data_IF_173356905085
#
_entry.id   IF_173356905085
#
_cell.length_a   1.000
_cell.length_b   1.000
_cell.length_c   1.000
_cell.angle_alpha   90.00
_cell.angle_beta   90.00
_cell.angle_gamma   90.00
#
_symmetry.space_group_name_H-M   'P 1'
#
loop_
_entity.id
_entity.type
_entity.pdbx_description
1 polymer ?
#
# COMPACT_ATOMS: atom_id res chain seq x y z
N UNK A 1 84.82 52.59 2.11
CA UNK A 1 84.82 52.66 0.52
C UNK A 1 84.56 51.50 -0.19
N UNK A 2 83.33 50.99 -0.70
CA UNK A 2 83.35 50.61 -1.42
C UNK A 2 81.65 50.33 -1.87
N UNK A 3 81.13 51.63 -3.50
CA UNK A 3 80.03 51.65 -3.40
C UNK A 3 79.09 50.85 -3.65
N UNK A 4 77.94 51.47 -3.51
CA UNK A 4 76.51 51.53 -3.68
C UNK A 4 76.39 51.34 -4.91
N UNK A 5 76.21 49.94 -5.38
CA UNK A 5 75.96 49.52 -6.62
C UNK A 5 74.26 49.73 -6.72
N UNK A 6 73.89 51.18 -7.28
CA UNK A 6 72.11 51.41 -7.67
C UNK A 6 72.07 50.49 -8.93
N UNK A 7 72.20 49.17 -8.92
CA UNK A 7 70.88 48.53 -10.05
C UNK A 7 69.65 49.26 -10.41
N UNK A 8 69.26 49.69 -11.43
CA UNK A 8 68.32 50.67 -12.08
C UNK A 8 67.42 49.50 -11.67
N UNK A 9 66.51 49.85 -11.26
CA UNK A 9 65.07 48.41 -11.55
C UNK A 9 64.82 48.27 -12.41
N UNK A 10 64.56 47.15 -12.79
CA UNK A 10 64.59 46.43 -14.33
C UNK A 10 63.43 46.99 -14.78
N UNK A 11 63.41 47.53 -16.25
CA UNK A 11 62.60 48.44 -17.29
C UNK A 11 61.09 47.83 -16.65
N UNK A 12 60.36 46.55 -16.20
CA UNK A 12 59.01 45.59 -15.52
C UNK A 12 58.66 46.59 -14.31
N UNK A 13 59.42 46.98 -13.37
CA UNK A 13 59.27 47.39 -12.44
C UNK A 13 59.38 49.09 -12.62
N UNK A 14 59.19 49.74 -13.66
CA UNK A 14 59.35 51.05 -13.84
C UNK A 14 58.40 51.49 -12.94
N UNK A 15 58.45 53.05 -12.29
CA UNK A 15 56.86 54.08 -12.13
C UNK A 15 55.90 54.61 -13.56
N UNK A 16 56.64 54.47 -14.34
CA UNK A 16 55.43 54.69 -15.73
C UNK A 16 55.15 53.97 -16.51
N UNK A 17 53.80 53.39 -16.54
CA UNK A 17 52.97 52.04 -17.16
C UNK A 17 53.85 52.38 -18.41
N UNK A 18 54.03 53.01 -19.54
CA UNK A 18 54.26 53.24 -20.72
C UNK A 18 55.99 52.53 -21.10
N UNK A 19 57.02 52.72 -20.06
CA UNK A 19 58.15 51.90 -20.04
C UNK A 19 57.99 50.17 -19.32
N UNK A 20 56.85 50.25 -18.15
CA UNK A 20 56.30 48.40 -18.13
C UNK A 20 55.73 48.06 -19.61
N UNK A 21 55.04 48.65 -20.60
CA UNK A 21 54.33 48.32 -21.74
C UNK A 21 55.77 47.80 -22.97
N UNK A 22 56.42 48.57 -22.81
CA UNK A 22 57.37 48.48 -23.70
C UNK A 22 58.75 47.40 -23.17
N UNK A 23 58.43 46.84 -21.68
CA UNK A 23 59.30 45.97 -21.13
C UNK A 23 58.43 44.19 -21.82
N UNK A 24 56.71 44.49 -21.52
CA UNK A 24 56.16 43.75 -22.15
C UNK A 24 56.23 43.37 -23.44
N UNK A 25 56.30 44.02 -24.33
CA UNK A 25 56.42 44.08 -25.73
C UNK A 25 57.92 43.10 -26.19
N UNK A 26 59.03 43.59 -25.22
CA UNK A 26 60.68 43.00 -25.54
C UNK A 26 60.33 41.27 -24.94
N UNK A 27 59.45 40.96 -24.34
CA UNK A 27 59.46 39.90 -23.63
C UNK A 27 59.29 38.78 -24.43
N UNK A 28 60.40 37.36 -24.13
CA UNK A 28 60.48 36.17 -25.23
C UNK A 28 59.25 35.13 -24.13
N UNK A 29 57.72 34.84 -25.15
CA UNK A 29 56.77 34.31 -24.30
C UNK A 29 57.56 32.74 -24.32
N UNK A 30 58.56 32.17 -24.43
CA UNK A 30 59.22 30.53 -24.08
C UNK A 30 60.04 30.88 -22.89
N UNK A 31 59.93 31.78 -22.28
CA UNK A 31 61.19 32.00 -20.93
C UNK A 31 60.87 32.42 -20.07
N UNK A 32 60.83 30.59 -19.02
CA UNK A 32 60.10 30.74 -17.75
C UNK A 32 59.90 31.87 -16.84
N UNK A 33 61.06 32.44 -16.47
CA UNK A 33 61.36 33.76 -15.80
C UNK A 33 60.27 34.75 -16.09
N UNK A 34 60.80 35.34 -17.76
CA UNK A 34 59.01 36.47 -18.06
C UNK A 34 57.87 36.06 -17.82
N UNK A 35 57.56 34.98 -17.88
CA UNK A 35 56.05 34.49 -17.77
C UNK A 35 56.15 34.38 -16.32
N UNK A 36 56.97 34.29 -15.17
CA UNK A 36 56.62 34.58 -13.61
C UNK A 36 56.36 36.15 -13.81
N UNK A 37 57.00 36.74 -14.42
CA UNK A 37 56.81 38.23 -14.78
C UNK A 37 55.43 38.81 -14.88
N UNK A 38 55.72 38.16 -16.17
CA UNK A 38 54.23 38.44 -16.51
C UNK A 38 52.75 37.96 -16.31
N UNK A 39 52.83 37.37 -15.02
CA UNK A 39 51.84 36.35 -13.92
C UNK A 39 51.52 37.56 -12.93
N UNK A 40 52.96 38.46 -12.58
CA UNK A 40 53.20 39.26 -11.35
C UNK A 40 52.17 40.56 -11.49
N UNK A 41 52.94 40.88 -13.09
CA UNK A 41 51.96 41.98 -13.50
C UNK A 41 50.91 41.65 -13.92
N UNK A 42 50.57 40.92 -14.64
CA UNK A 42 48.96 40.54 -14.92
C UNK A 42 47.72 40.41 -14.14
N UNK A 43 48.50 40.14 -12.46
CA UNK A 43 47.72 40.51 -11.45
C UNK A 43 47.46 41.12 -10.46
N UNK A 44 48.93 42.00 -10.24
CA UNK A 44 49.00 43.12 -9.41
C UNK A 44 49.12 44.66 -9.84
N UNK A 45 49.68 44.64 -11.00
CA UNK A 45 49.89 46.28 -11.87
C UNK A 45 48.59 46.89 -11.49
N UNK A 46 48.99 47.92 -11.20
CA UNK A 46 47.76 49.24 -10.73
C UNK A 46 47.68 49.41 -11.93
N UNK A 47 48.06 49.26 -13.06
CA UNK A 47 47.45 49.92 -14.45
C UNK A 47 46.68 48.93 -15.14
N UNK A 48 45.13 48.99 -15.59
CA UNK A 48 44.94 48.38 -16.21
C UNK A 48 44.77 47.63 -17.76
N UNK A 49 46.21 48.80 -18.49
CA UNK A 49 46.36 48.66 -19.82
C UNK A 49 47.52 47.88 -19.45
N UNK A 50 48.51 47.97 -18.35
CA UNK A 50 49.74 47.17 -18.38
C UNK A 50 49.20 45.53 -18.02
N UNK A 51 48.17 45.29 -17.13
CA UNK A 51 47.80 44.24 -16.58
C UNK A 51 46.80 43.22 -17.81
N UNK A 52 46.10 43.89 -18.64
CA UNK A 52 45.84 43.36 -20.02
C UNK A 52 47.11 43.20 -21.44
N UNK A 53 48.01 43.94 -21.54
CA UNK A 53 49.28 43.34 -21.96
C UNK A 53 49.86 42.19 -21.51
N UNK A 54 49.96 42.09 -20.20
CA UNK A 54 50.57 41.18 -19.57
C UNK A 54 49.72 39.99 -19.68
N UNK A 55 48.62 40.11 -19.77
CA UNK A 55 47.21 38.55 -20.04
C UNK A 55 47.67 38.17 -21.62
N UNK A 56 47.96 38.89 -22.18
CA UNK A 56 47.71 38.58 -23.65
C UNK A 56 48.72 37.93 -24.53
N UNK A 57 50.19 37.26 -23.48
CA UNK A 57 51.19 36.52 -24.00
C UNK A 57 51.38 35.88 -22.69
N UNK A 58 50.45 35.88 -21.23
CA UNK A 58 50.71 34.91 -20.58
C UNK A 58 50.12 33.01 -20.59
N UNK A 59 50.72 32.29 -19.89
CA UNK A 59 50.65 31.15 -20.44
C UNK A 59 50.24 30.49 -19.26
N UNK A 60 50.10 30.78 -18.20
CA UNK A 60 49.26 29.84 -16.62
C UNK A 60 47.79 30.09 -17.24
N UNK A 61 47.22 29.15 -17.89
CA UNK A 61 46.06 28.66 -17.40
C UNK A 61 44.93 29.26 -16.44
N UNK A 62 45.98 28.33 -15.04
CA UNK A 62 45.12 28.92 -13.89
C UNK A 62 44.84 30.11 -13.67
N UNK A 63 45.89 31.08 -13.86
CA UNK A 63 46.09 32.49 -13.24
C UNK A 63 45.20 33.44 -14.59
N UNK A 64 45.37 33.24 -15.64
CA UNK A 64 44.49 33.35 -16.52
C UNK A 64 42.88 33.42 -16.40
N UNK A 65 42.39 32.43 -15.74
CA UNK A 65 41.15 31.61 -15.21
C UNK A 65 40.86 32.52 -14.27
N UNK A 66 41.68 32.99 -13.28
CA UNK A 66 41.28 33.84 -11.77
C UNK A 66 40.85 35.06 -11.85
N UNK A 67 41.95 35.36 -13.19
CA UNK A 67 41.77 37.08 -13.76
C UNK A 67 40.75 37.07 -14.80
N UNK A 68 40.11 36.30 -15.21
CA UNK A 68 39.12 36.08 -16.05
C UNK A 68 38.16 36.42 -15.40
N UNK A 69 37.50 36.29 -14.00
CA UNK A 69 36.60 36.14 -13.20
C UNK A 69 36.68 36.94 -12.41
N UNK A 70 37.93 37.03 -11.88
CA UNK A 70 38.24 38.48 -11.09
C UNK A 70 38.84 40.38 -10.94
N UNK A 71 39.27 40.15 -12.22
CA UNK A 71 40.09 41.20 -12.45
C UNK A 71 38.70 42.17 -12.10
N UNK A 72 39.20 43.94 -11.47
CA UNK A 72 38.59 45.24 -11.24
C UNK A 72 37.64 45.47 -13.07
N UNK A 73 38.81 45.52 -14.34
CA UNK A 73 39.07 45.94 -15.31
C UNK A 73 38.31 44.69 -16.67
N UNK A 74 36.66 45.26 -16.97
CA UNK A 74 35.97 44.15 -17.73
C UNK A 74 36.82 43.79 -18.98
N UNK A 75 37.58 45.03 -19.52
CA UNK A 75 38.87 44.72 -20.49
C UNK A 75 40.07 43.57 -20.65
N UNK A 76 40.56 43.28 -19.04
CA UNK A 76 41.51 42.60 -18.47
C UNK A 76 40.81 41.49 -18.52
N UNK A 77 39.61 41.51 -17.82
CA UNK A 77 38.20 39.69 -17.94
C UNK A 77 38.73 39.50 -19.58
N UNK A 78 38.09 40.06 -20.16
CA UNK A 78 38.19 39.75 -21.66
C UNK A 78 38.74 38.97 -22.49
N UNK A 79 40.10 39.69 -21.86
CA UNK A 79 41.31 39.63 -22.53
C UNK A 79 42.02 38.18 -22.03
N UNK A 80 41.65 38.17 -20.73
CA UNK A 80 41.96 36.81 -20.19
C UNK A 80 41.14 35.66 -21.01
N UNK A 81 39.77 35.97 -20.85
CA UNK A 81 39.21 34.57 -21.56
C UNK A 81 39.51 34.46 -23.04
N UNK A 82 39.72 35.08 -23.32
CA UNK A 82 40.39 35.64 -24.85
C UNK A 82 41.72 35.02 -25.04
N UNK A 83 42.69 34.86 -24.20
CA UNK A 83 43.97 34.08 -24.35
C UNK A 83 43.84 32.64 -23.39
N UNK A 84 42.62 32.45 -22.66
CA UNK A 84 42.77 31.39 -22.25
C UNK A 84 42.21 30.18 -23.00
N UNK A 85 40.99 30.58 -23.83
CA UNK A 85 40.67 30.19 -25.06
C UNK A 85 41.64 29.75 -25.96
N UNK A 86 42.53 30.52 -26.43
CA UNK A 86 43.65 30.24 -27.46
C UNK A 86 44.31 29.20 -26.84
N UNK A 87 44.76 29.26 -25.84
CA UNK A 87 45.96 28.13 -24.90
C UNK A 87 44.95 27.10 -24.93
N UNK A 88 43.63 27.01 -24.49
CA UNK A 88 43.22 25.51 -24.72
C UNK A 88 42.52 25.22 -25.92
N UNK A 89 42.59 25.96 -27.09
CA UNK A 89 42.40 25.34 -28.42
C UNK A 89 43.85 25.14 -28.97
N UNK A 90 45.24 25.86 -28.57
CA UNK A 90 45.89 25.43 -28.96
C UNK A 90 46.34 26.49 -30.13
N UNK A 91 45.92 27.64 -30.15
CA UNK A 91 46.06 28.57 -31.49
C UNK A 91 46.79 29.61 -30.69
N UNK A 92 48.07 29.27 -29.50
CA UNK A 92 48.50 29.67 -28.82
C UNK A 92 49.88 28.67 -28.29
N UNK A 93 50.84 29.21 -28.74
CA UNK A 93 51.96 28.61 -27.84
C UNK A 93 52.20 28.37 -26.41
N UNK A 94 53.36 27.48 -26.08
CA UNK A 94 53.30 27.64 -24.73
C UNK A 94 52.23 27.16 -23.88
N UNK A 95 51.09 26.66 -24.32
CA UNK A 95 50.28 26.35 -23.47
C UNK A 95 50.28 24.51 -23.13
N UNK A 96 49.12 24.06 -22.47
CA UNK A 96 48.85 23.10 -21.73
C UNK A 96 49.46 21.85 -22.90
N UNK A 97 49.71 20.98 -22.19
CA UNK A 97 49.59 19.62 -23.68
C UNK A 97 48.27 19.20 -23.92
N UNK A 98 48.39 18.54 -24.96
CA UNK A 98 46.78 18.13 -25.70
C UNK A 98 46.10 17.00 -24.51
N UNK A 99 46.69 16.55 -23.54
CA UNK A 99 45.62 16.14 -22.24
C UNK A 99 45.07 16.42 -21.35
N UNK A 100 46.23 17.42 -21.65
CA UNK A 100 45.76 18.63 -19.85
C UNK A 100 44.76 19.69 -20.23
N UNK A 101 44.47 19.54 -22.01
CA UNK A 101 43.66 21.01 -22.34
C UNK A 101 42.21 20.59 -22.17
N UNK A 102 42.03 18.93 -22.39
CA UNK A 102 40.61 18.46 -22.07
C UNK A 102 40.48 18.25 -20.39
N UNK A 103 41.36 17.92 -19.64
CA UNK A 103 40.81 17.85 -18.25
C UNK A 103 40.61 19.50 -17.78
N UNK A 104 41.44 20.76 -18.00
CA UNK A 104 41.21 21.55 -18.04
C UNK A 104 39.89 22.24 -18.52
N UNK A 105 39.62 21.73 -19.34
CA UNK A 105 38.45 22.10 -20.14
C UNK A 105 37.18 21.34 -19.20
N UNK A 106 37.18 20.18 -18.87
CA UNK A 106 35.81 19.64 -17.82
C UNK A 106 35.93 20.83 -16.72
N UNK A 107 36.51 21.68 -16.01
CA UNK A 107 36.37 22.68 -15.04
C UNK A 107 35.67 23.85 -15.30
N UNK A 108 35.59 23.86 -16.87
CA UNK A 108 35.25 25.48 -17.37
C UNK A 108 34.02 25.56 -17.52
N UNK A 109 33.51 26.95 -16.77
CA UNK A 109 31.95 27.22 -16.68
C UNK A 109 32.35 28.70 -17.40
N UNK A 110 33.18 28.94 -18.14
CA UNK A 110 33.31 30.76 -18.54
C UNK A 110 32.69 30.43 -19.83
N UNK A 111 31.27 30.56 -20.28
CA UNK A 111 30.34 30.98 -21.51
C UNK A 111 31.20 31.37 -22.83
N UNK A 112 32.03 32.68 -22.20
CA UNK A 112 32.82 33.08 -23.41
C UNK A 112 34.00 32.28 -24.02
N UNK A 113 34.64 31.44 -23.01
CA UNK A 113 35.22 30.42 -23.16
C UNK A 113 35.00 29.30 -23.78
N UNK A 114 33.75 28.79 -23.58
CA UNK A 114 33.14 27.84 -23.73
C UNK A 114 32.84 27.77 -25.22
N UNK A 115 32.24 29.04 -25.34
CA UNK A 115 31.66 28.92 -27.42
C UNK A 115 32.90 29.56 -28.04
N UNK A 116 34.00 30.37 -27.62
CA UNK A 116 35.30 30.17 -28.82
C UNK A 116 36.09 28.77 -28.46
N UNK A 117 35.97 28.16 -27.70
CA UNK A 117 36.41 26.90 -27.74
C UNK A 117 35.33 25.71 -28.61
N UNK A 118 33.71 25.88 -28.84
CA UNK A 118 32.77 25.15 -29.78
C UNK A 118 33.22 25.83 -31.40
N UNK A 119 33.75 27.11 -31.24
CA UNK A 119 34.14 27.36 -32.63
C UNK A 119 35.39 27.43 -33.28
N UNK A 120 36.90 27.34 -32.68
CA UNK A 120 37.77 27.31 -33.01
C UNK A 120 38.51 26.05 -32.54
N UNK A 121 37.97 25.59 -31.94
CA UNK A 121 38.46 23.77 -31.04
C UNK A 121 38.55 22.82 -32.31
N UNK A 122 39.75 22.00 -32.01
CA UNK A 122 39.26 20.76 -33.11
C UNK A 122 38.29 19.81 -32.44
N UNK A 123 37.98 18.34 -32.89
CA UNK A 123 36.29 17.66 -32.58
C UNK A 123 36.68 17.49 -31.53
N UNK A 124 37.90 17.20 -30.57
CA UNK A 124 37.83 16.55 -29.47
C UNK A 124 37.60 17.98 -28.40
N UNK A 125 38.37 19.36 -28.54
CA UNK A 125 37.50 20.59 -27.72
C UNK A 125 36.85 20.91 -28.08
N UNK A 126 35.76 20.82 -29.34
CA UNK A 126 34.29 21.28 -29.59
C UNK A 126 33.40 20.02 -28.53
N UNK A 127 33.73 18.87 -28.04
CA UNK A 127 32.85 17.71 -27.64
C UNK A 127 33.24 17.78 -25.98
N UNK A 128 34.41 18.26 -25.65
CA UNK A 128 34.99 18.89 -24.51
C UNK A 128 33.90 19.55 -23.79
N UNK A 129 33.92 20.89 -24.56
CA UNK A 129 33.36 21.99 -24.16
C UNK A 129 31.80 22.19 -24.58
N UNK A 130 31.40 21.04 -25.08
CA UNK A 130 29.92 20.85 -25.84
C UNK A 130 29.60 20.10 -24.40
N UNK A 131 29.86 19.38 -23.38
CA UNK A 131 29.92 18.72 -22.14
C UNK A 131 29.81 19.26 -21.27
N UNK A 132 30.36 21.07 -20.92
CA UNK A 132 30.16 21.84 -19.85
C UNK A 132 28.84 22.34 -19.79
N UNK A 133 28.16 22.44 -21.11
CA UNK A 133 26.78 23.29 -21.39
C UNK A 133 26.19 22.96 -20.90
N UNK A 134 25.08 23.16 -19.56
CA UNK A 134 23.71 22.93 -19.46
C UNK A 134 22.48 23.45 -19.66
N UNK A 135 22.85 25.04 -20.41
CA UNK A 135 21.76 25.77 -20.25
C UNK A 135 21.26 25.49 -22.27
N UNK A 136 19.80 24.87 -21.64
CA UNK A 136 19.08 24.39 -22.90
C UNK A 136 18.78 25.26 -23.93
N UNK A 137 18.85 26.70 -23.93
CA UNK A 137 18.54 27.40 -24.49
C UNK A 137 19.86 27.61 -25.33
N UNK A 138 21.34 27.09 -24.88
CA UNK A 138 22.23 27.96 -25.89
C UNK A 138 22.57 26.46 -26.33
N UNK A 139 22.04 25.38 -25.74
CA UNK A 139 22.42 23.19 -26.44
C UNK A 139 21.51 23.80 -27.77
N UNK A 140 20.16 24.37 -27.39
CA UNK A 140 19.06 24.61 -28.68
C UNK A 140 19.70 25.19 -29.70
N UNK A 141 20.72 26.14 -29.83
CA UNK A 141 21.30 27.17 -30.50
C UNK A 141 22.18 26.27 -31.48
N UNK A 142 23.13 25.67 -30.71
CA UNK A 142 24.06 24.43 -31.10
C UNK A 142 23.53 23.91 -31.68
N UNK A 143 22.24 22.92 -31.46
CA UNK A 143 21.86 21.59 -32.05
C UNK A 143 21.07 22.19 -33.35
N UNK A 144 21.11 23.33 -33.58
CA UNK A 144 20.45 23.92 -34.74
C UNK A 144 21.03 24.68 -35.66
N UNK A 145 22.39 24.95 -35.74
CA UNK A 145 23.43 25.76 -36.28
C UNK A 145 24.60 25.74 -36.24
N UNK A 146 25.01 24.72 -35.48
CA UNK A 146 27.03 23.80 -34.98
C UNK A 146 27.06 23.87 -36.59
N UNK A 147 28.43 23.69 -37.04
CA UNK A 147 28.79 23.35 -38.38
C UNK A 147 28.68 21.68 -38.32
N UNK A 148 29.46 21.24 -36.95
CA UNK A 148 30.03 19.41 -37.16
C UNK A 148 28.62 19.06 -36.36
N UNK A 149 27.95 18.14 -37.52
CA UNK A 149 26.84 16.88 -37.17
C UNK A 149 26.85 16.62 -35.78
N UNK A 150 27.90 16.11 -35.35
CA UNK A 150 27.85 15.04 -34.41
C UNK A 150 27.21 15.95 -33.12
N UNK A 151 28.39 17.60 -33.11
CA UNK A 151 27.94 17.81 -32.06
C UNK A 151 26.39 18.85 -31.89
N UNK A 152 25.81 19.07 -33.18
CA UNK A 152 24.46 19.06 -33.10
C UNK A 152 23.62 17.48 -32.66
N UNK A 153 23.93 16.62 -32.90
CA UNK A 153 23.48 15.51 -32.39
C UNK A 153 23.39 15.91 -30.37
N UNK A 154 24.87 15.23 -29.82
CA UNK A 154 24.88 15.73 -29.13
C UNK A 154 24.20 16.74 -28.18
N UNK A 155 23.96 17.93 -28.72
CA UNK A 155 23.70 18.74 -28.12
C UNK A 155 22.11 18.61 -28.15
N UNK A 156 21.77 18.07 -28.91
CA UNK A 156 19.94 17.30 -29.05
C UNK A 156 19.44 16.76 -28.50
N UNK A 157 20.31 15.65 -28.00
CA UNK A 157 20.22 14.86 -26.93
C UNK A 157 20.59 14.91 -25.55
N UNK A 158 20.67 16.12 -25.18
CA UNK A 158 20.88 16.82 -23.92
C UNK A 158 19.52 17.61 -23.58
N UNK A 159 18.86 18.13 -24.26
CA UNK A 159 17.70 19.15 -23.93
C UNK A 159 15.93 17.98 -23.46
N UNK A 160 16.11 18.28 -22.67
CA UNK A 160 14.51 17.71 -22.15
C UNK A 160 13.59 18.67 -22.29
N UNK A 161 13.40 19.85 -22.63
CA UNK A 161 12.00 20.93 -22.71
C UNK A 161 11.29 20.41 -23.72
N UNK A 162 10.32 20.10 -23.70
CA UNK A 162 9.59 19.94 -24.77
C UNK A 162 9.07 21.06 -25.44
N UNK A 163 8.84 22.66 -25.36
CA UNK A 163 8.99 23.74 -26.47
C UNK A 163 10.45 23.58 -27.13
N UNK A 164 11.76 23.32 -26.50
CA UNK A 164 12.90 23.38 -27.52
C UNK A 164 13.07 22.11 -28.41
N UNK A 165 12.74 21.18 -28.17
CA UNK A 165 12.53 19.81 -28.50
C UNK A 165 11.50 20.06 -30.12
N UNK A 166 10.57 20.73 -29.87
CA UNK A 166 9.65 20.73 -31.04
C UNK A 166 10.20 22.20 -31.53
N UNK A 167 10.77 23.26 -31.06
CA UNK A 167 11.65 24.01 -32.10
C UNK A 167 12.57 23.58 -32.71
N UNK A 168 13.55 22.32 -31.97
CA UNK A 168 14.62 21.66 -32.76
C UNK A 168 13.60 20.82 -34.08
N UNK A 169 12.91 19.89 -33.54
CA UNK A 169 12.35 18.62 -34.68
C UNK A 169 11.80 19.82 -35.99
N UNK A 170 11.22 21.10 -36.03
CA UNK A 170 10.77 21.50 -36.69
C UNK A 170 11.48 22.22 -37.52
N UNK A 171 12.60 22.70 -37.34
CA UNK A 171 13.85 23.30 -38.12
C UNK A 171 14.42 22.12 -38.80
N UNK A 172 15.15 20.96 -37.80
CA UNK A 172 16.32 19.79 -38.20
C UNK A 172 15.40 19.05 -39.24
N UNK A 173 13.69 19.12 -39.39
CA UNK A 173 13.13 18.31 -40.78
C UNK A 173 13.84 18.53 -41.41
N UNK A 174 13.77 17.15 -42.51
CA UNK A 174 14.38 17.51 -43.71
C UNK A 174 16.15 18.03 -44.14
N UNK A 175 16.53 18.60 -42.89
CA UNK A 175 18.14 19.30 -43.29
C UNK A 175 19.08 18.11 -42.26
N UNK A 176 18.77 17.91 -41.09
CA UNK A 176 19.40 17.03 -40.23
C UNK A 176 18.56 15.47 -39.28
N UNK A 177 18.28 14.80 -40.51
CA UNK A 177 18.30 13.39 -40.33
C UNK A 177 18.43 13.04 -38.82
N UNK A 178 19.39 13.20 -37.88
CA UNK A 178 19.72 12.92 -36.89
C UNK A 178 19.42 13.65 -35.34
N UNK A 179 19.55 14.68 -35.79
CA UNK A 179 19.02 15.83 -34.83
C UNK A 179 17.35 15.32 -34.74
N UNK A 180 16.85 15.52 -35.74
CA UNK A 180 15.28 15.42 -36.53
C UNK A 180 14.86 14.51 -35.53
N UNK A 181 15.19 12.91 -35.74
CA UNK A 181 14.78 11.66 -35.00
C UNK A 181 15.00 12.05 -33.43
N UNK A 182 16.06 12.19 -33.18
CA UNK A 182 16.46 11.91 -31.89
C UNK A 182 15.34 13.42 -30.82
N UNK A 183 15.10 14.34 -31.47
CA UNK A 183 14.29 15.28 -30.75
C UNK A 183 12.52 14.65 -30.99
N UNK A 184 12.09 14.15 -32.36
CA UNK A 184 11.19 13.62 -32.46
C UNK A 184 10.71 12.50 -31.15
N UNK A 185 11.83 11.68 -31.58
CA UNK A 185 11.35 10.13 -30.19
C UNK A 185 11.39 10.84 -28.75
N UNK A 186 12.40 11.98 -28.22
CA UNK A 186 12.13 12.48 -26.93
C UNK A 186 10.17 13.12 -26.64
N UNK A 187 10.39 13.93 -28.40
CA UNK A 187 8.42 14.35 -27.66
C UNK A 187 7.67 13.05 -28.05
N UNK A 188 7.48 12.25 -28.38
CA UNK A 188 7.38 11.15 -28.52
C UNK A 188 6.67 10.44 -27.44
N UNK A 189 8.08 10.20 -26.21
CA UNK A 189 8.49 9.03 -25.62
C UNK A 189 7.97 10.46 -24.08
N UNK A 190 7.55 11.83 -24.61
CA UNK A 190 7.46 12.07 -23.30
C UNK A 190 5.52 12.37 -23.42
N UNK A 191 5.33 12.57 -25.09
CA UNK A 191 3.76 12.29 -25.13
C UNK A 191 2.91 10.74 -24.56
N UNK A 192 3.96 10.11 -24.76
CA UNK A 192 3.17 8.85 -24.25
C UNK A 192 3.61 8.52 -22.66
N UNK A 193 4.27 8.91 -22.41
CA UNK A 193 4.24 9.30 -20.44
C UNK A 193 3.32 9.93 -19.94
N UNK A 194 2.92 11.04 -20.54
CA UNK A 194 2.07 11.97 -20.01
C UNK A 194 0.34 11.18 -19.98
N UNK A 195 0.49 10.59 -21.72
CA UNK A 195 -1.03 9.69 -22.09
C UNK A 195 -0.91 8.61 -20.98
N UNK A 196 -0.22 7.82 -20.53
CA UNK A 196 0.07 6.86 -19.51
C UNK A 196 -0.23 7.53 -18.05
N UNK A 197 -0.06 8.45 -17.67
CA UNK A 197 -0.24 8.93 -16.26
C UNK A 197 -1.64 9.58 -16.23
N UNK A 198 -1.85 9.62 -17.38
CA UNK A 198 -3.53 10.57 -17.29
C UNK A 198 -4.75 9.27 -17.68
N UNK A 199 -4.07 8.06 -18.55
CA UNK A 199 -4.69 7.09 -18.36
C UNK A 199 -5.32 6.17 -16.85
N UNK A 200 -3.73 6.46 -15.72
CA UNK A 200 -4.07 5.47 -15.12
C UNK A 200 -4.37 6.56 -13.77
N UNK A 201 -4.27 7.68 -13.78
CA UNK A 201 -5.21 8.98 -12.84
C UNK A 201 -6.97 8.36 -13.69
N UNK A 202 -7.08 8.43 -14.75
CA UNK A 202 -8.31 8.30 -15.28
C UNK A 202 -8.82 6.74 -14.74
N UNK A 203 -8.09 5.60 -14.97
CA UNK A 203 -8.67 4.29 -14.29
C UNK A 203 -9.14 4.36 -12.71
N UNK A 204 -8.42 4.84 -12.03
CA UNK A 204 -7.97 5.40 -10.54
C UNK A 204 -9.64 5.88 -10.35
N UNK A 205 -9.82 7.20 -10.79
CA UNK A 205 -11.38 7.59 -10.73
C UNK A 205 -12.14 6.82 -11.21
N UNK A 206 -12.22 6.13 -11.93
CA UNK A 206 -13.26 4.71 -12.35
C UNK A 206 -13.59 3.87 -11.28
N UNK A 207 -12.36 3.50 -10.61
CA UNK A 207 -12.97 2.79 -9.76
C UNK A 207 -13.23 3.29 -8.62
N UNK A 208 -12.65 4.39 -8.08
CA UNK A 208 -13.68 5.62 -6.97
C UNK A 208 -14.73 5.36 -7.65
N UNK A 209 -15.66 5.83 -8.32
CA UNK A 209 -16.64 5.90 -8.92
C UNK A 209 -17.56 4.52 -8.66
N UNK A 210 -16.93 3.41 -9.34
CA UNK A 210 -17.32 2.01 -9.30
C UNK A 210 -17.92 1.44 -7.74
N UNK A 211 -16.73 1.76 -7.33
CA UNK A 211 -16.97 1.41 -5.37
C UNK A 211 -17.89 2.35 -4.81
N UNK A 212 -17.78 3.56 -5.24
CA UNK A 212 -18.81 4.66 -4.39
C UNK A 212 -20.45 4.10 -4.44
N UNK A 213 -20.58 3.77 -6.18
CA UNK A 213 -21.73 3.09 -6.55
C UNK A 213 -22.02 1.74 -5.89
N UNK A 214 -21.46 0.93 -5.58
CA UNK A 214 -21.59 -0.16 -4.95
C UNK A 214 -21.57 0.13 -3.65
N UNK A 215 -21.25 0.70 -2.87
CA UNK A 215 -21.36 1.05 -1.81
C UNK A 215 -22.76 1.68 -1.69
N UNK A 216 -23.54 2.29 -2.59
CA UNK A 216 -24.97 2.74 -2.58
C UNK A 216 -26.02 1.88 -2.97
N UNK A 217 -25.52 0.61 -3.01
CA UNK A 217 -26.20 -0.40 -3.95
C UNK A 217 -26.76 -1.87 -2.04
N UNK A 218 -27.59 -2.57 -2.36
CA UNK A 218 -27.97 -3.63 -1.41
C UNK A 218 -27.37 -4.66 -1.45
N UNK A 219 -27.03 -5.43 -0.67
CA UNK A 219 -26.35 -6.98 -0.82
C UNK A 219 -27.32 -7.73 -2.11
N UNK A 220 -26.58 -8.61 -2.69
CA UNK A 220 -26.61 -9.28 -3.80
C UNK A 220 -25.72 -10.40 -4.00
N UNK A 221 -25.70 -11.61 -4.46
CA UNK A 221 -24.71 -12.87 -4.27
C UNK A 221 -23.72 -12.04 -5.74
N UNK A 222 -23.71 -11.34 -6.24
CA UNK A 222 -22.85 -10.39 -6.95
C UNK A 222 -21.99 -9.74 -6.62
N UNK A 223 -22.32 -9.09 -5.43
CA UNK A 223 -21.91 -8.31 -4.59
C UNK A 223 -20.39 -8.42 -3.75
N UNK A 224 -19.94 -9.50 -3.38
CA UNK A 224 -18.19 -10.04 -2.70
C UNK A 224 -17.59 -9.68 -3.84
N UNK A 225 -17.88 -11.07 -5.16
CA UNK A 225 -17.56 -10.89 -6.26
C UNK A 225 -16.88 -9.51 -6.34
N UNK A 226 -17.94 -8.56 -7.18
CA UNK A 226 -17.72 -7.09 -7.11
C UNK A 226 -16.57 -6.68 -6.62
N UNK A 227 -16.85 -6.16 -5.15
CA UNK A 227 -16.10 -5.57 -4.01
C UNK A 227 -14.45 -6.10 -4.35
N UNK A 228 -14.20 -7.44 -4.41
CA UNK A 228 -13.27 -7.99 -4.44
C UNK A 228 -12.47 -7.92 -5.81
N UNK A 229 -13.11 -7.59 -6.69
CA UNK A 229 -12.66 -7.13 -8.42
C UNK A 229 -11.97 -5.93 -8.05
N UNK A 230 -12.79 -5.14 -7.82
CA UNK A 230 -12.51 -3.38 -7.67
C UNK A 230 -11.39 -3.06 -6.59
N UNK A 231 -11.11 -3.72 -5.09
CA UNK A 231 -9.85 -3.63 -4.35
C UNK A 231 -8.63 -4.54 -5.51
N UNK A 232 -8.64 -5.26 -5.95
CA UNK A 232 -7.86 -5.82 -6.69
C UNK A 232 -7.07 -5.11 -7.52
N UNK A 233 -8.29 -4.66 -8.12
CA UNK A 233 -7.85 -3.14 -9.39
C UNK A 233 -7.26 -2.15 -8.70
N UNK A 234 -7.71 -2.05 -7.89
CA UNK A 234 -7.36 -0.96 -6.80
C UNK A 234 -5.96 -0.66 -6.80
N UNK A 235 -5.41 -1.73 -5.80
CA UNK A 235 -4.30 -2.28 -5.62
C UNK A 235 -2.73 -2.09 -6.82
N UNK A 236 -3.27 -2.17 -7.79
CA UNK A 236 -2.09 -2.14 -8.91
C UNK A 236 -1.66 -1.00 -9.40
N UNK A 237 -2.60 0.33 -9.05
CA UNK A 237 -2.50 1.25 -9.48
C UNK A 237 -1.80 2.67 -8.78
N UNK A 238 -1.08 3.39 -9.32
CA UNK A 238 -0.74 4.44 -8.26
C UNK A 238 -2.05 5.48 -7.98
N UNK A 239 -2.21 6.31 -6.78
CA UNK A 239 -3.34 6.69 -5.92
C UNK A 239 -2.61 7.99 -5.82
N UNK A 240 -3.63 9.15 -5.79
CA UNK A 240 -3.33 10.49 -4.83
C UNK A 240 -4.42 10.09 -3.98
N UNK A 241 -4.02 10.93 -2.44
CA UNK A 241 -4.51 10.72 -1.48
C UNK A 241 -6.07 11.40 -1.36
N UNK A 242 -6.09 12.33 -2.44
CA UNK A 242 -7.96 12.39 -2.32
C UNK A 242 -8.72 11.52 -2.66
N UNK A 243 -8.04 10.38 -3.84
CA UNK A 243 -8.80 9.50 -4.06
C UNK A 243 -8.96 8.17 -3.57
N UNK A 244 -7.32 8.12 -2.72
CA UNK A 244 -7.91 6.97 -1.45
C UNK A 244 -8.73 6.97 -0.64
N UNK A 245 -8.31 8.64 0.32
CA UNK A 245 -9.64 8.77 1.27
C UNK A 245 -10.97 8.22 1.21
N UNK A 246 -11.60 8.54 -0.60
CA UNK A 246 -12.84 8.49 -1.13
C UNK A 246 -13.12 6.66 -1.60
N UNK A 247 -11.64 6.21 -1.77
CA UNK A 247 -12.08 4.72 -1.85
C UNK A 247 -12.13 3.99 -0.28
N UNK A 248 -11.99 4.40 0.42
CA UNK A 248 -11.25 3.90 1.92
C UNK A 248 -12.76 4.07 2.25
N UNK A 249 -13.64 5.42 2.56
CA UNK A 249 -14.28 5.44 2.62
C UNK A 249 -15.76 5.04 2.37
N UNK A 250 -15.88 4.20 0.73
CA UNK A 250 -16.81 3.71 0.27
C UNK A 250 -16.21 2.28 0.22
N UNK A 251 -15.26 1.34 0.99
CA UNK A 251 -14.79 0.18 0.95
C UNK A 251 -15.21 0.26 2.80
N UNK A 252 -15.61 0.97 3.46
CA UNK A 252 -16.11 0.85 4.67
C UNK A 252 -17.71 0.06 4.66
N UNK A 253 -18.28 1.43 3.42
CA UNK A 253 -19.69 1.16 3.93
C UNK A 253 -19.57 0.16 3.26
N UNK A 254 -18.98 -0.77 2.16
CA UNK A 254 -18.94 -1.74 1.37
C UNK A 254 -18.84 -2.99 2.52
N UNK A 255 -17.98 -2.93 3.47
CA UNK A 255 -17.68 -3.94 4.56
C UNK A 255 -19.30 -4.21 5.33
N UNK A 256 -19.65 -2.86 5.77
CA UNK A 256 -20.56 -2.84 6.75
C UNK A 256 -21.94 -3.63 6.23
N UNK A 257 -22.53 -3.21 4.58
CA UNK A 257 -23.04 -4.05 4.10
C UNK A 257 -23.22 -5.68 3.96
N UNK A 258 -21.76 -6.06 3.94
CA UNK A 258 -21.24 -7.67 4.10
C UNK A 258 -21.73 -7.94 5.64
N UNK A 259 -21.17 -7.80 6.60
CA UNK A 259 -21.30 -7.71 7.99
C UNK A 259 -23.04 -7.99 8.20
N UNK A 260 -23.79 -6.94 7.85
CA UNK A 260 -25.22 -6.46 8.38
C UNK A 260 -25.82 -7.73 6.94
N UNK A 261 -25.19 -8.39 6.52
CA UNK A 261 -26.43 -9.26 5.62
C UNK A 261 -25.58 -10.44 6.45
N UNK A 262 -24.41 -11.10 6.66
CA UNK A 262 -23.99 -12.12 7.39
C UNK A 262 -25.04 -11.97 8.73
N UNK A 263 -25.30 -11.26 9.57
CA UNK A 263 -25.28 -11.01 10.67
C UNK A 263 -26.80 -11.81 10.64
N UNK A 264 -27.43 -10.91 9.84
CA UNK A 264 -29.13 -11.44 9.44
C UNK A 264 -29.36 -12.79 8.98
N UNK A 265 -28.45 -13.08 8.13
CA UNK A 265 -28.53 -14.24 7.55
C UNK A 265 -27.84 -15.73 8.99
N UNK A 266 -27.28 -15.09 9.76
CA UNK A 266 -26.67 -15.82 10.58
C UNK A 266 -28.37 -16.10 11.75
N UNK A 267 -29.27 -14.47 11.99
CA UNK A 267 -29.80 -14.84 13.15
C UNK A 267 -30.95 -15.40 12.49
N UNK A 268 -31.80 -15.47 11.01
CA UNK A 268 -32.50 -16.11 10.48
C UNK A 268 -32.28 -18.10 10.43
N UNK A 269 -30.88 -18.27 10.57
CA UNK A 269 -30.10 -19.72 10.80
C UNK A 269 -30.29 -19.92 12.04
N UNK A 270 -30.26 -19.41 13.20
CA UNK A 270 -30.08 -19.41 14.63
C UNK A 270 -31.48 -19.68 14.63
N UNK A 271 -32.76 -18.81 13.83
CA UNK A 271 -34.24 -18.90 14.38
C UNK A 271 -34.66 -20.18 13.59
N UNK A 272 -34.27 -20.21 12.46
CA UNK A 272 -34.46 -21.78 11.64
C UNK A 272 -34.00 -23.05 12.62
N UNK A 273 -33.20 -23.21 13.30
CA UNK A 273 -32.71 -23.93 14.02
C UNK A 273 -33.49 -24.44 15.76
N UNK A 274 -33.56 -23.42 16.21
CA UNK A 274 -34.66 -23.20 17.32
C UNK A 274 -35.83 -24.10 17.03
N UNK A 275 -36.36 -23.15 15.73
CA UNK A 275 -37.78 -23.73 15.49
C UNK A 275 -37.85 -25.30 15.06
N UNK A 276 -36.46 -25.98 14.32
CA UNK A 276 -36.19 -27.28 14.28
C UNK A 276 -35.92 -27.88 15.60
N UNK A 277 -35.42 -27.74 16.42
CA UNK A 277 -35.68 -28.02 18.15
C UNK A 277 -36.72 -28.20 18.95
N UNK A 278 -37.46 -26.71 18.54
CA UNK A 278 -39.02 -27.17 19.50
C UNK A 278 -39.88 -27.61 18.49
N UNK A 279 -39.82 -28.03 17.05
CA UNK A 279 -40.29 -29.31 16.67
C UNK A 279 -40.39 -30.77 17.08
N UNK A 280 -38.71 -31.13 17.04
CA UNK A 280 -38.36 -32.14 17.41
C UNK A 280 -38.60 -32.38 19.04
N UNK A 281 -38.65 -31.30 20.09
CA UNK A 281 -39.11 -31.59 21.35
C UNK A 281 -40.85 -32.24 21.13
N UNK A 282 -41.62 -31.11 20.69
CA UNK A 282 -43.01 -32.12 20.41
C UNK A 282 -42.82 -33.43 19.86
N UNK A 283 -42.16 -33.82 18.90
CA UNK A 283 -42.07 -35.10 18.17
C UNK A 283 -41.52 -36.09 19.10
N UNK A 284 -40.83 -35.66 19.66
CA UNK A 284 -40.44 -36.91 20.89
C UNK A 284 -40.64 -37.03 22.64
N UNK A 285 -42.03 -36.20 22.27
CA UNK A 285 -43.18 -36.35 23.46
C UNK A 285 -44.23 -37.13 23.19
N UNK A 286 -44.53 -36.56 21.73
CA UNK A 286 -45.38 -37.59 20.66
C UNK A 286 -45.33 -39.05 20.07
N UNK A 287 -43.80 -39.58 20.01
CA UNK A 287 -43.07 -40.61 20.13
C UNK A 287 -43.02 -41.35 21.26
N UNK A 288 -42.89 -40.70 21.95
CA UNK A 288 -43.20 -41.25 23.17
C UNK A 288 -44.47 -41.92 23.73
N UNK A 289 -45.55 -41.09 23.55
CA UNK A 289 -46.47 -41.65 23.52
C UNK A 289 -47.11 -42.90 22.90
N UNK A 290 -46.72 -42.79 21.63
CA UNK A 290 -47.01 -43.69 20.94
C UNK A 290 -46.67 -45.07 20.60
N UNK A 291 -45.02 -44.88 21.49
CA UNK A 291 -44.23 -46.32 21.75
C UNK A 291 -45.24 -46.98 23.35
N UNK A 292 -45.70 -45.95 23.71
CA UNK A 292 -46.15 -46.72 25.07
C UNK A 292 -47.59 -46.95 24.88
N UNK A 293 -48.74 -46.74 23.95
CA UNK A 293 -49.63 -47.21 23.28
C UNK A 293 -49.76 -48.63 22.32
N UNK A 294 -48.41 -49.12 22.49
CA UNK A 294 -48.07 -50.42 21.73
C UNK A 294 -47.35 -51.39 22.56
N UNK A 295 -47.06 -50.82 24.36
CA UNK A 295 -46.61 -51.42 25.33
C UNK A 295 -47.68 -52.83 25.85
N UNK A 296 -47.33 -53.80 26.04
CA UNK A 296 -48.72 -54.65 26.84
C UNK A 296 -48.66 -54.99 28.33
N UNK A 297 -46.97 -54.58 28.57
CA UNK A 297 -46.30 -55.02 29.73
C UNK A 297 -45.92 -53.40 30.22
N UNK A 298 -46.58 -53.53 31.74
CA UNK A 298 -45.83 -52.10 32.70
C UNK A 298 -44.81 -52.28 33.55
N UNK A 299 -43.98 -51.84 33.51
CA UNK A 299 -42.65 -52.12 34.05
C UNK A 299 -42.29 -50.86 34.97
N UNK A 300 -41.17 -50.27 35.95
CA UNK A 300 -40.62 -49.82 36.90
C UNK A 300 -39.80 -48.49 35.92
N UNK A 301 -39.18 -49.48 35.42
CA UNK A 301 -37.70 -48.79 34.52
C UNK A 301 -38.35 -47.56 33.57
N UNK A 302 -39.91 -48.08 32.59
CA UNK A 302 -40.54 -47.20 31.52
C UNK A 302 -41.01 -45.61 32.45
N UNK A 303 -41.16 -46.44 33.50
CA UNK A 303 -41.91 -44.89 34.20
C UNK A 303 -40.76 -43.82 34.68
N UNK A 304 -39.50 -44.56 34.76
CA UNK A 304 -38.48 -43.83 35.52
C UNK A 304 -37.49 -43.07 34.46
N UNK A 305 -38.03 -43.54 33.14
CA UNK A 305 -37.42 -43.44 31.40
C UNK A 305 -38.24 -42.21 31.02
N UNK A 306 -39.76 -42.40 31.42
CA UNK A 306 -40.18 -41.15 31.06
C UNK A 306 -40.11 -40.11 31.60
N UNK A 307 -40.15 -40.17 32.69
CA UNK A 307 -39.88 -39.21 33.65
C UNK A 307 -38.44 -38.33 33.64
N UNK A 308 -37.52 -38.83 33.18
CA UNK A 308 -36.73 -38.65 32.71
C UNK A 308 -36.76 -37.53 31.41
N UNK A 309 -37.01 -38.61 30.52
CA UNK A 309 -37.65 -37.98 29.32
C UNK A 309 -38.60 -36.54 29.54
N UNK A 310 -39.19 -36.68 30.24
CA UNK A 310 -40.18 -35.16 30.26
C UNK A 310 -39.46 -33.99 30.82
N UNK A 311 -38.87 -34.21 32.21
CA UNK A 311 -37.46 -33.77 32.55
C UNK A 311 -36.90 -33.15 31.88
N UNK A 312 -36.25 -33.96 31.04
CA UNK A 312 -35.00 -33.17 29.84
C UNK A 312 -36.14 -32.00 28.56
N UNK A 313 -36.95 -32.97 28.33
CA UNK A 313 -37.51 -32.30 27.15
C UNK A 313 -38.17 -30.83 27.43
N UNK A 314 -38.52 -30.72 29.05
CA UNK A 314 -39.50 -29.20 29.56
C UNK A 314 -37.89 -28.63 29.49
N UNK A 315 -36.85 -29.06 30.16
CA UNK A 315 -36.01 -28.05 30.55
C UNK A 315 -35.42 -27.31 29.48
N UNK A 316 -35.22 -28.26 27.96
CA UNK A 316 -34.69 -27.87 26.62
C UNK A 316 -35.99 -26.96 25.99
N UNK A 317 -37.28 -27.23 26.22
CA UNK A 317 -37.86 -26.17 26.07
C UNK A 317 -38.08 -25.23 26.64
N UNK A 318 -38.18 -24.52 27.93
CA UNK A 318 -37.71 -23.63 28.70
C UNK A 318 -36.26 -23.09 28.54
N UNK A 319 -35.36 -23.43 27.74
CA UNK A 319 -34.20 -22.90 27.36
C UNK A 319 -34.14 -21.94 25.67
N UNK A 320 -35.53 -22.83 25.11
CA UNK A 320 -35.23 -22.15 24.14
C UNK A 320 -36.39 -21.10 24.16
N UNK A 321 -37.41 -21.33 25.00
CA UNK A 321 -38.29 -20.39 24.57
C UNK A 321 -38.03 -18.59 25.76
N UNK A 322 -36.52 -18.44 26.13
CA UNK A 322 -36.30 -17.42 26.38
C UNK A 322 -35.60 -16.49 25.15
N UNK A 323 -35.18 -17.34 24.36
CA UNK A 323 -34.61 -16.80 23.51
C UNK A 323 -35.32 -16.72 21.27
N UNK A 324 -36.52 -17.45 21.86
CA UNK A 324 -37.11 -17.63 20.53
C UNK A 324 -38.75 -17.48 20.98
N UNK A 325 -39.68 -16.53 20.25
CA UNK A 325 -40.53 -16.25 20.17
C UNK A 325 -41.96 -17.39 19.72
N UNK A 326 -42.33 -18.26 20.78
CA UNK A 326 -43.06 -19.43 20.24
C UNK A 326 -44.30 -19.69 20.10
N UNK A 327 -44.78 -20.13 18.98
CA UNK A 327 -46.06 -20.02 18.50
C UNK A 327 -47.26 -20.49 19.13
N UNK A 328 -47.81 -20.05 19.67
CA UNK A 328 -49.47 -20.47 20.67
C UNK A 328 -49.44 -21.95 19.83
N UNK A 329 -49.44 -22.10 18.49
CA UNK A 329 -50.24 -24.14 18.35
C UNK A 329 -49.27 -24.58 18.72
N UNK A 330 -47.69 -24.44 18.92
CA UNK A 330 -46.21 -24.98 19.01
C UNK A 330 -46.34 -25.51 20.72
N UNK A 331 -46.68 -24.33 21.01
CA UNK A 331 -46.83 -23.90 23.23
C UNK A 331 -47.75 -25.40 23.14
N UNK A 332 -49.18 -25.27 22.57
CA UNK A 332 -50.17 -25.62 23.46
C UNK A 332 -49.87 -27.33 22.62
N UNK A 333 -49.35 -27.69 21.55
CA UNK A 333 -48.90 -29.24 20.99
C UNK A 333 -47.76 -29.91 22.19
N UNK A 334 -46.73 -28.74 22.72
CA UNK A 334 -45.71 -29.00 23.48
C UNK A 334 -46.79 -29.25 24.88
N UNK A 335 -47.26 -28.94 25.55
CA UNK A 335 -47.89 -28.78 26.60
C UNK A 335 -49.17 -30.13 26.73
N UNK A 336 -49.90 -30.16 25.72
CA UNK A 336 -50.65 -31.48 25.50
C UNK A 336 -49.92 -32.71 25.53
N UNK A 337 -48.93 -32.76 25.07
CA UNK A 337 -48.28 -34.19 24.56
C UNK A 337 -47.57 -34.49 26.16
N UNK A 338 -46.42 -33.05 26.79
CA UNK A 338 -46.29 -33.19 28.09
C UNK A 338 -47.22 -34.13 29.03
N UNK A 339 -48.68 -33.39 29.38
CA UNK A 339 -49.64 -33.41 30.27
C UNK A 339 -50.17 -35.12 29.92
N UNK A 340 -50.01 -35.44 28.86
CA UNK A 340 -50.86 -37.00 28.61
C UNK A 340 -49.66 -38.06 29.46
N UNK A 341 -48.08 -37.74 29.01
CA UNK A 341 -46.84 -38.43 29.24
C UNK A 341 -46.89 -38.13 31.09
N UNK A 342 -47.59 -36.98 31.47
CA UNK A 342 -47.32 -36.97 33.33
C UNK A 342 -48.58 -37.80 33.90
N UNK A 343 -50.12 -37.62 32.76
CA UNK A 343 -51.05 -38.64 33.22
C UNK A 343 -50.74 -40.07 33.67
N UNK A 344 -50.19 -40.03 32.19
CA UNK A 344 -49.73 -41.88 31.83
C UNK A 344 -48.61 -42.23 33.20
N UNK A 345 -47.64 -41.55 33.28
CA UNK A 345 -46.77 -41.43 34.21
C UNK A 345 -47.07 -41.96 35.83
N UNK A 346 -48.05 -41.02 36.05
CA UNK A 346 -48.51 -41.13 37.75
C UNK A 346 -49.71 -42.36 37.72
N UNK A 347 -50.75 -42.31 36.79
CA UNK A 347 -51.31 -43.96 36.64
C UNK A 347 -50.58 -45.45 36.55
N UNK A 348 -49.78 -45.22 35.51
CA UNK A 348 -48.36 -46.36 35.96
C UNK A 348 -48.21 -46.65 37.45
N UNK A 349 -47.39 -45.33 38.04
CA UNK A 349 -47.02 -45.55 39.35
C UNK A 349 -47.54 -46.05 40.17
N UNK A 350 -49.22 -45.29 40.48
CA UNK A 350 -50.01 -46.31 41.19
C UNK A 350 -50.23 -47.75 40.94
N UNK A 351 -50.16 -47.93 39.48
CA UNK A 351 -50.86 -49.29 39.11
C UNK A 351 -49.81 -50.54 40.25
N UNK A 352 -48.37 -49.78 39.33
CA UNK A 352 -47.23 -50.26 40.39
C UNK A 352 -46.86 -50.60 41.87
N UNK A 353 -47.42 -49.04 42.23
CA UNK A 353 -47.57 -49.29 43.92
C UNK A 353 -48.62 -50.33 43.96
N UNK A 354 -49.48 -50.74 43.48
CA UNK A 354 -50.55 -51.35 44.44
C UNK A 354 -50.29 -52.87 43.85
N UNK A 355 -49.91 -53.06 42.27
CA UNK A 355 -49.16 -54.78 41.99
C UNK A 355 -48.38 -55.38 43.18
N UNK A 356 -47.46 -54.26 44.05
CA UNK A 356 -46.23 -54.70 44.44
C UNK A 356 -46.75 -54.94 45.73
N UNK A 357 -48.08 -54.09 46.33
CA UNK A 357 -48.75 -54.25 47.49
C UNK A 357 -49.61 -55.65 47.36
N UNK A 358 -50.29 -55.91 46.03
CA UNK A 358 -50.79 -57.69 46.23
C UNK A 358 -50.06 -58.23 46.20
N UNK A 359 -48.79 -58.33 45.42
CA UNK A 359 -47.86 -59.54 45.40
C UNK A 359 -47.12 -59.47 46.87
N UNK A 360 -47.05 -58.78 47.42
CA UNK A 360 -46.34 -58.84 49.26
C UNK A 360 -47.60 -59.41 49.47
N UNK A 361 -48.55 -58.86 49.64
CA UNK A 361 -50.02 -59.88 50.76
C UNK A 361 -50.32 -61.08 49.78
N UNK A 362 -50.14 -61.03 48.86
CA UNK A 362 -50.11 -62.71 48.34
C UNK A 362 -49.07 -63.98 48.46
N UNK A 363 -47.69 -63.16 48.46
CA UNK A 363 -46.47 -63.78 49.57
C UNK A 363 -47.09 -64.07 51.17
N UNK A 364 -47.29 -62.94 51.61
CA UNK A 364 -48.02 -63.37 53.53
C UNK A 364 -48.68 -63.83 53.34
N UNK A 365 -49.89 -64.20 52.63
CA UNK A 365 -50.87 -65.64 52.34
C UNK A 365 -50.46 -66.82 52.18
N UNK A 366 -49.24 -67.11 51.22
CA UNK A 366 -48.75 -68.42 50.83
C UNK A 366 -47.96 -68.59 52.42
N UNK A 367 -47.63 -67.81 53.18
CA UNK A 367 -47.02 -68.19 54.54
C UNK A 367 -47.52 -68.62 55.23
N UNK A 368 -49.15 -68.75 55.16
CA UNK A 368 -50.20 -69.47 55.85
C UNK A 368 -49.88 -70.38 56.26
N UNK A 369 -49.52 -71.55 57.49
CA UNK A 369 -49.62 -72.48 57.10
C UNK A 369 -51.09 -73.44 57.65
N UNK A 370 -51.73 -74.05 56.85
CA UNK A 370 -53.22 -74.12 57.65
C UNK A 370 -52.85 -75.36 58.70
N UNK A 371 -53.87 -75.24 59.59
CA UNK A 371 -53.14 -76.35 60.73
C UNK A 371 -53.90 -77.64 60.26
N UNK A 372 -53.21 -78.63 60.91
CA UNK A 372 -53.64 -80.10 60.54
C UNK A 372 -54.68 -80.71 61.60
N UNK A 373 -54.76 -79.79 62.90
CA UNK A 373 -55.21 -80.69 64.22
C UNK A 373 -56.23 -79.35 64.40
N UNK A 374 -56.65 -79.50 65.78
CA UNK A 374 -58.02 -79.28 65.98
C UNK A 374 -57.35 -78.54 67.20
N UNK A 375 -56.00 -78.47 67.87
CA UNK A 375 -55.41 -77.87 68.87
C UNK A 375 -55.04 -76.30 68.56
N UNK A 376 -54.38 -76.88 67.05
CA UNK A 376 -53.58 -75.62 66.42
C UNK A 376 -54.76 -74.46 66.05
N UNK A 377 -56.25 -74.78 65.40
CA UNK A 377 -57.21 -74.48 65.00
C UNK A 377 -58.11 -73.63 66.09
N UNK A 378 -57.26 -73.62 67.51
CA UNK A 378 -58.37 -73.21 68.23
C UNK A 378 -57.14 -71.47 68.38
N UNK A 379 -55.76 -71.97 67.94
CA UNK A 379 -55.00 -71.00 68.57
C UNK A 379 -55.15 -69.63 67.16
N UNK A 380 -55.51 -70.33 66.21
CA UNK A 380 -55.86 -68.90 64.82
C UNK A 380 -56.98 -68.06 65.54
N UNK A 381 -58.12 -68.79 66.20
CA UNK A 381 -59.17 -67.88 66.77
C UNK A 381 -58.71 -66.66 67.35
N UNK A 382 -57.72 -66.94 68.05
CA UNK A 382 -57.10 -65.77 68.87
C UNK A 382 -55.95 -65.00 68.68
N UNK A 383 -55.80 -64.62 66.87
CA UNK A 383 -54.80 -64.16 66.18
C UNK A 383 -55.34 -63.82 65.74
N UNK A 384 -56.73 -62.96 65.11
CA UNK A 384 -57.29 -62.12 63.80
C UNK A 384 -56.81 -61.08 63.89
N UNK A 385 -55.92 -60.32 62.98
CA UNK A 385 -55.62 -58.50 63.37
C UNK A 385 -56.80 -57.78 62.77
N UNK A 386 -56.63 -56.67 63.32
CA UNK A 386 -58.74 -55.78 63.07
C UNK A 386 -58.47 -55.78 61.87
N UNK A 387 -59.42 -55.88 61.19
CA UNK A 387 -59.98 -55.20 59.54
C UNK A 387 -59.09 -53.62 59.22
N UNK A 388 -58.21 -53.65 58.47
CA UNK A 388 -57.97 -52.65 57.60
C UNK A 388 -59.26 -52.08 56.66
N UNK A 389 -59.92 -51.13 57.12
CA UNK A 389 -61.15 -50.33 56.11
C UNK A 389 -60.02 -50.21 55.29
N UNK A 390 -59.88 -50.91 53.84
CA UNK A 390 -59.49 -50.32 52.61
C UNK A 390 -60.81 -49.66 52.37
N UNK A 391 -61.21 -48.03 52.04
CA UNK A 391 -61.90 -47.80 51.42
C UNK A 391 -61.53 -47.89 49.56
N UNK A 392 -62.15 -48.84 48.76
CA UNK A 392 -62.29 -48.37 47.67
C UNK A 392 -62.87 -47.09 46.87
N UNK A 393 -62.54 -46.23 46.76
CA UNK A 393 -62.91 -44.85 46.62
C UNK A 393 -62.94 -44.91 44.45
N UNK A 394 -64.80 -45.25 44.68
CA UNK A 394 -64.93 -45.37 43.12
C UNK A 394 -65.14 -43.32 42.82
N UNK A 395 -64.36 -43.26 41.58
CA UNK A 395 -64.66 -41.99 41.20
C UNK A 395 -64.66 -42.88 39.66
N UNK A 396 -66.14 -42.38 39.43
CA UNK A 396 -66.55 -42.88 38.48
C UNK A 396 -66.33 -41.38 37.51
N UNK A 397 -65.80 -41.83 36.31
CA UNK A 397 -66.05 -40.49 35.20
C UNK A 397 -67.02 -39.37 34.96
N UNK A 398 -66.91 -38.81 34.77
CA UNK A 398 -68.44 -37.47 33.95
C UNK A 398 -67.73 -37.15 32.79
N UNK A 399 -68.00 -37.13 31.55
CA UNK A 399 -67.17 -36.17 30.47
C UNK A 399 -67.86 -34.78 30.40
N UNK A 400 -66.89 -34.03 29.82
CA UNK A 400 -67.14 -32.88 29.25
C UNK A 400 -65.54 -32.62 28.73
#
# INVERSE_FOLDING_TARGET
MFSRFFSSKPKWQHAKAAIRLSAIESFDSADPAQQEILETLATQDPDATVRRCAVTTLHNTRTLDLIANNDSDERVRDAARHQLARLLTGEAEGGPSAAQRLTEIEAQQNPTVLEHLLTHGDEQIKLAALDQIDDEQQLEKIALHHELAKVRALAAERIEQPERLKNIARHSKGRDKKVYRISHEKLSRMREQLRQEEQLQQQALEICTAMETLARTEFSALFPPKLRGLVLQWEKLPHQPRQTERFETALKRCEAILEQHDSTMAELEAQSLAQRQLDSCCHTLESQIEWLCQQEELCGKTVEAVTALLEQQQHLWEQLAKDTNISTTDQQRFEHARQLLQRYNQSATLILAQASRLTQSERQAQKIVIPQDIDALLELRNSSPPAQKDRLATHFYTPR
#
